data_IF_644550152577
#
_entry.id   IF_644550152577
#
_cell.length_a   1.000
_cell.length_b   1.000
_cell.length_c   1.000
_cell.angle_alpha   90.00
_cell.angle_beta   90.00
_cell.angle_gamma   90.00
#
_symmetry.space_group_name_H-M   'P 1'
#
loop_
_entity.id
_entity.type
_entity.pdbx_description
1 polymer ?
#
# COMPACT_ATOMS: atom_id res chain seq x y z
N UNK A 1 59.33 -44.47 -42.40
CA UNK A 1 58.35 -43.73 -41.89
C UNK A 1 58.66 -43.84 -40.58
N UNK A 2 58.70 -42.18 -39.77
CA UNK A 2 58.89 -41.88 -38.81
C UNK A 2 57.58 -41.76 -37.94
N UNK A 3 57.70 -42.52 -36.82
CA UNK A 3 55.97 -42.60 -35.75
C UNK A 3 56.36 -41.27 -35.29
N UNK A 4 55.29 -40.49 -35.37
CA UNK A 4 54.76 -39.60 -34.36
C UNK A 4 54.66 -40.35 -33.05
N UNK A 5 55.26 -39.81 -32.22
CA UNK A 5 54.74 -39.79 -30.51
C UNK A 5 54.39 -38.46 -30.17
N UNK A 6 52.69 -38.43 -30.09
CA UNK A 6 52.44 -37.66 -29.14
C UNK A 6 52.27 -37.52 -28.09
N UNK A 7 53.01 -36.70 -27.51
CA UNK A 7 53.29 -36.02 -26.33
C UNK A 7 51.72 -35.58 -25.75
N UNK A 8 51.14 -36.46 -24.91
CA UNK A 8 50.05 -35.78 -23.82
C UNK A 8 50.58 -34.55 -22.82
N UNK A 9 49.54 -33.74 -22.69
CA UNK A 9 49.89 -32.64 -21.46
C UNK A 9 50.07 -33.37 -20.24
N UNK A 10 50.21 -33.14 -18.98
CA UNK A 10 50.93 -33.30 -17.51
C UNK A 10 49.44 -33.07 -17.12
N UNK A 11 48.57 -34.13 -16.57
CA UNK A 11 47.49 -34.00 -15.98
C UNK A 11 47.47 -32.67 -15.04
N UNK A 12 46.62 -31.80 -14.77
CA UNK A 12 45.92 -30.93 -13.48
C UNK A 12 46.74 -31.39 -12.05
N UNK A 13 46.97 -30.24 -10.98
CA UNK A 13 47.25 -30.74 -10.23
C UNK A 13 46.47 -31.12 -9.11
N UNK A 14 46.20 -31.95 -7.66
CA UNK A 14 45.47 -32.01 -7.36
C UNK A 14 44.97 -30.42 -6.54
N UNK A 15 43.46 -30.51 -6.44
CA UNK A 15 43.04 -29.51 -5.43
C UNK A 15 43.29 -29.63 -4.35
N UNK A 16 44.22 -27.80 -3.86
CA UNK A 16 44.59 -27.73 -2.24
C UNK A 16 43.53 -28.14 -1.51
N UNK A 17 43.88 -28.22 -0.23
CA UNK A 17 42.54 -28.46 1.10
C UNK A 17 42.30 -26.98 1.25
N UNK A 18 41.02 -26.69 1.17
CA UNK A 18 40.61 -25.24 1.56
C UNK A 18 41.04 -24.60 2.91
N UNK A 19 41.27 -23.97 3.08
CA UNK A 19 41.59 -23.36 4.43
C UNK A 19 40.17 -23.82 5.73
N UNK A 20 40.99 -24.56 6.72
CA UNK A 20 39.93 -24.40 7.70
C UNK A 20 39.53 -23.41 7.90
N UNK A 21 37.85 -23.22 8.04
CA UNK A 21 37.39 -21.94 8.87
C UNK A 21 38.05 -21.51 9.68
N UNK A 22 38.82 -20.50 9.71
CA UNK A 22 38.74 -19.31 10.79
C UNK A 22 37.90 -19.43 11.58
N UNK A 23 38.05 -19.76 12.67
CA UNK A 23 36.86 -19.75 14.09
C UNK A 23 36.30 -18.09 13.58
N UNK A 24 35.07 -18.19 13.21
CA UNK A 24 34.27 -17.49 13.38
C UNK A 24 34.20 -16.46 14.94
N UNK A 25 34.91 -15.46 15.06
CA UNK A 25 34.41 -14.34 16.33
C UNK A 25 33.21 -14.59 16.62
N UNK A 26 32.67 -14.80 18.10
CA UNK A 26 31.18 -13.97 17.94
C UNK A 26 31.39 -12.59 17.59
N UNK A 27 30.37 -12.48 16.63
CA UNK A 27 29.97 -11.25 16.31
C UNK A 27 29.58 -10.55 17.72
N UNK A 28 30.20 -9.29 17.82
CA UNK A 28 30.27 -8.20 19.72
C UNK A 28 28.33 -8.14 19.07
N UNK A 29 27.78 -8.77 20.20
CA UNK A 29 25.92 -8.06 20.27
C UNK A 29 25.90 -6.43 19.53
N UNK A 30 25.21 -6.79 18.74
CA UNK A 30 24.35 -5.67 17.90
C UNK A 30 23.78 -4.74 19.48
N UNK A 31 24.62 -3.57 19.39
CA UNK A 31 23.82 -3.00 20.02
C UNK A 31 22.00 -3.19 20.59
N UNK A 32 21.56 -3.45 21.45
CA UNK A 32 19.98 -3.57 21.18
C UNK A 32 19.62 -2.40 20.74
N UNK A 33 19.21 -1.70 20.02
CA UNK A 33 17.98 -0.83 20.10
C UNK A 33 17.92 -0.40 21.31
N UNK A 34 18.42 0.97 21.42
CA UNK A 34 18.65 1.58 22.87
C UNK A 34 17.25 2.78 21.71
N UNK A 35 16.56 2.49 21.28
CA UNK A 35 15.24 3.44 20.99
C UNK A 35 15.32 3.88 22.44
N UNK A 36 15.91 5.08 22.51
CA UNK A 36 15.31 5.99 23.07
C UNK A 36 14.52 6.36 21.97
N UNK A 37 13.17 6.01 21.98
CA UNK A 37 12.30 6.42 21.63
C UNK A 37 12.88 8.03 20.71
N UNK A 38 12.68 7.65 19.09
CA UNK A 38 13.23 9.38 19.06
C UNK A 38 11.80 10.04 20.08
N UNK A 39 11.49 11.04 19.80
CA UNK A 39 10.75 12.19 21.00
C UNK A 39 9.62 12.22 19.84
N UNK A 40 9.77 11.92 18.98
CA UNK A 40 8.79 11.68 17.58
C UNK A 40 7.86 10.49 18.18
N UNK A 41 8.21 9.31 18.27
CA UNK A 41 7.04 8.00 19.21
C UNK A 41 6.63 8.59 20.10
N UNK A 42 7.29 9.39 21.52
CA UNK A 42 6.25 9.52 22.18
C UNK A 42 5.02 10.52 21.89
N UNK A 43 5.15 11.53 20.81
CA UNK A 43 4.27 12.21 20.08
C UNK A 43 3.49 11.13 18.87
N UNK A 44 4.36 10.15 18.36
CA UNK A 44 3.08 8.84 17.66
C UNK A 44 1.97 8.38 18.18
N UNK A 45 2.08 7.99 19.69
CA UNK A 45 1.15 7.33 20.33
C UNK A 45 0.18 8.66 20.84
N UNK A 46 0.41 10.09 20.96
CA UNK A 46 -0.79 11.27 21.23
C UNK A 46 -1.28 10.95 19.71
N UNK A 47 -0.82 10.68 18.55
CA UNK A 47 -1.71 11.08 17.72
C UNK A 47 -2.06 9.95 17.03
N UNK A 48 -2.57 8.83 17.55
CA UNK A 48 -3.53 7.80 17.45
C UNK A 48 -5.09 8.51 17.94
N UNK A 49 -5.68 8.37 16.51
CA UNK A 49 -7.13 9.21 17.40
C UNK A 49 -7.87 9.14 18.42
N UNK A 50 -7.86 9.07 19.51
CA UNK A 50 -8.88 8.48 20.69
C UNK A 50 -10.19 8.05 20.33
N UNK A 51 -10.59 8.75 18.65
CA UNK A 51 -11.92 8.16 18.63
C UNK A 51 -12.01 6.70 17.47
N UNK A 52 -11.04 5.98 16.93
CA UNK A 52 -11.55 4.98 16.27
C UNK A 52 -11.83 4.48 17.27
N UNK A 53 -13.05 3.63 16.84
CA UNK A 53 -13.48 2.12 17.38
C UNK A 53 -13.05 1.01 17.41
N UNK A 54 -11.90 0.62 18.07
CA UNK A 54 -11.48 -0.88 17.99
C UNK A 54 -12.23 -2.18 18.36
N UNK A 55 -13.52 -1.91 17.25
CA UNK A 55 -14.15 -3.30 17.02
C UNK A 55 -13.33 -4.37 16.26
N UNK A 56 -13.16 -5.56 16.44
CA UNK A 56 -12.62 -6.83 15.16
C UNK A 56 -13.24 -6.37 14.50
N UNK A 57 -14.60 -6.23 14.06
CA UNK A 57 -15.64 -5.75 12.82
C UNK A 57 -15.19 -5.06 12.23
N UNK A 58 -14.68 -4.77 10.89
CA UNK A 58 -15.09 -3.27 10.33
C UNK A 58 -16.50 -3.60 9.85
N UNK A 59 -16.74 -2.21 10.65
CA UNK A 59 -18.03 -1.45 9.62
C UNK A 59 -17.57 -0.12 8.98
N UNK A 60 -17.53 -0.41 7.72
CA UNK A 60 -16.98 0.75 6.65
C UNK A 60 -17.80 2.17 6.73
N UNK A 61 -19.29 2.52 6.84
CA UNK A 61 -19.77 3.11 7.27
C UNK A 61 -19.79 4.48 8.66
N UNK A 62 -19.28 3.43 9.93
CA UNK A 62 -18.85 4.21 10.71
C UNK A 62 -16.90 4.85 10.75
N UNK A 63 -16.72 4.47 9.60
CA UNK A 63 -15.22 5.37 9.35
C UNK A 63 -14.46 6.69 9.30
N UNK A 64 -14.08 7.04 9.44
CA UNK A 64 -14.51 8.86 9.23
C UNK A 64 -13.33 8.93 8.03
N UNK A 65 -13.98 10.42 7.25
CA UNK A 65 -12.86 10.63 6.22
C UNK A 65 -11.35 11.16 6.39
N UNK A 66 -10.55 10.76 5.56
CA UNK A 66 -9.19 10.83 6.16
C UNK A 66 -8.70 12.18 5.71
N UNK A 67 -9.84 13.13 4.69
CA UNK A 67 -9.43 14.67 4.19
C UNK A 67 -8.76 15.18 4.82
N UNK A 68 -9.41 15.62 6.52
CA UNK A 68 -9.41 16.25 7.51
C UNK A 68 -7.84 16.07 8.48
N UNK A 69 -6.85 14.57 8.21
CA UNK A 69 -5.96 13.73 8.82
C UNK A 69 -5.39 13.58 7.91
N UNK A 70 -4.75 13.58 7.15
CA UNK A 70 -4.10 12.73 5.88
C UNK A 70 -3.42 13.68 4.87
N UNK A 71 -2.74 13.97 4.18
CA UNK A 71 -2.27 14.06 3.03
C UNK A 71 -1.09 13.43 2.15
N UNK A 72 -1.95 12.84 1.13
CA UNK A 72 -0.95 11.46 0.14
C UNK A 72 -0.21 12.56 -0.02
N UNK A 73 0.93 12.01 -0.32
CA UNK A 73 1.79 12.49 -1.72
C UNK A 73 2.62 11.52 -2.52
N UNK A 74 3.54 10.27 -2.54
CA UNK A 74 3.87 9.28 -3.57
C UNK A 74 2.98 8.26 -3.62
N UNK A 75 3.25 7.58 -4.75
CA UNK A 75 3.13 6.06 -4.66
C UNK A 75 4.38 5.20 -4.28
N UNK A 76 4.35 4.36 -2.95
CA UNK A 76 5.89 3.66 -2.58
C UNK A 76 5.77 2.45 -2.86
N UNK A 77 4.55 1.92 -3.36
CA UNK A 77 4.26 0.48 -3.47
C UNK A 77 3.06 -0.33 -3.82
N UNK A 78 3.12 -1.21 -4.16
CA UNK A 78 2.19 -2.10 -4.84
C UNK A 78 1.68 -2.84 -4.01
N UNK A 79 0.18 -3.09 -3.37
CA UNK A 79 0.28 -4.20 -2.74
C UNK A 79 -0.80 -4.74 -3.54
N UNK A 80 -1.32 -6.29 -2.71
CA UNK A 80 -1.75 -7.21 -3.50
C UNK A 80 -3.47 -6.85 -4.05
N UNK A 81 -3.95 -5.93 -3.15
CA UNK A 81 -5.42 -5.10 -3.69
C UNK A 81 -5.66 -3.75 -3.90
N UNK A 82 -4.65 -3.11 -3.36
CA UNK A 82 -4.15 -1.95 -3.33
C UNK A 82 -2.93 -1.30 -3.35
N UNK A 83 -2.93 0.37 -3.53
CA UNK A 83 -1.61 0.76 -3.23
C UNK A 83 -1.51 1.60 -2.59
N UNK A 84 0.15 1.72 -2.08
CA UNK A 84 0.32 2.05 -0.91
C UNK A 84 1.22 3.36 -1.37
N UNK A 85 0.63 4.93 -0.59
CA UNK A 85 1.27 5.92 -0.42
C UNK A 85 1.95 6.10 0.41
N UNK A 86 3.11 7.04 0.57
CA UNK A 86 3.38 7.93 1.21
C UNK A 86 2.42 8.99 1.88
N UNK A 87 2.05 9.12 3.20
CA UNK A 87 1.07 10.58 3.65
C UNK A 87 1.77 11.33 4.70
N UNK A 88 1.49 12.60 5.09
CA UNK A 88 1.64 13.33 5.67
C UNK A 88 0.26 13.21 6.77
N UNK A 89 0.46 13.40 7.96
CA UNK A 89 -0.84 14.02 8.74
C UNK A 89 -0.85 15.86 8.78
N UNK A 90 -2.02 16.26 8.52
CA UNK A 90 -2.13 17.50 8.21
C UNK A 90 -2.19 18.19 9.63
N UNK A 91 -2.31 17.80 10.59
CA UNK A 91 -2.19 18.55 11.97
C UNK A 91 -0.81 18.53 12.43
N UNK A 92 0.04 17.70 12.08
CA UNK A 92 1.63 17.44 12.28
C UNK A 92 2.47 16.71 11.24
N UNK A 93 3.01 18.28 10.99
CA UNK A 93 3.26 17.89 9.31
C UNK A 93 5.06 17.16 9.25
N UNK A 94 5.70 16.84 10.31
CA UNK A 94 6.66 16.00 10.59
C UNK A 94 6.22 14.65 10.98
N UNK A 95 4.94 14.32 10.79
CA UNK A 95 4.58 12.85 11.19
C UNK A 95 4.10 12.43 9.74
N UNK A 96 4.88 11.40 9.30
CA UNK A 96 4.65 11.05 7.88
C UNK A 96 4.52 9.11 8.12
N UNK A 97 3.47 8.93 7.40
CA UNK A 97 2.41 7.37 7.51
C UNK A 97 2.37 6.55 5.81
N UNK A 98 2.68 5.32 6.03
CA UNK A 98 2.48 4.72 4.94
C UNK A 98 0.48 4.54 4.66
N UNK A 99 0.04 4.58 3.65
CA UNK A 99 -1.25 4.93 3.78
C UNK A 99 -1.71 3.57 2.22
N UNK A 100 -1.89 2.31 2.54
CA UNK A 100 -2.51 1.17 1.54
C UNK A 100 -4.02 1.94 1.60
N UNK A 101 -4.16 2.15 0.35
CA UNK A 101 -5.70 2.37 -0.53
C UNK A 101 -6.18 1.14 -0.99
N UNK A 102 -7.40 0.73 -0.71
CA UNK A 102 -7.95 -0.37 -1.85
C UNK A 102 -9.44 -0.03 -2.15
N UNK A 103 -10.01 -0.74 -2.64
CA UNK A 103 -11.61 -0.39 -2.81
C UNK A 103 -12.29 -1.82 -2.19
N UNK A 104 -13.29 -1.20 -1.55
CA UNK A 104 -14.15 -1.86 -0.59
C UNK A 104 -15.02 -2.30 -1.65
N UNK A 105 -14.76 -3.54 -2.57
CA UNK A 105 -15.88 -4.27 -3.17
C UNK A 105 -16.46 -5.77 -2.31
N UNK A 106 -17.78 -6.47 -2.69
CA UNK A 106 -17.81 -7.28 -1.98
C UNK A 106 -17.01 -8.49 -2.41
N UNK A 107 -16.28 -8.83 -3.24
CA UNK A 107 -15.31 -9.86 -3.49
C UNK A 107 -14.05 -9.59 -2.66
N UNK A 108 -13.50 -8.40 -2.13
CA UNK A 108 -12.38 -8.10 -1.60
C UNK A 108 -12.63 -7.79 0.35
N UNK A 109 -14.06 -7.42 0.32
CA UNK A 109 -14.19 -7.34 2.00
C UNK A 109 -13.32 -8.40 2.69
N UNK A 110 -13.75 -9.66 2.23
CA UNK A 110 -13.61 -10.36 3.50
C UNK A 110 -11.95 -10.20 3.70
N UNK A 111 -11.03 -9.95 3.18
CA UNK A 111 -9.40 -9.59 2.84
C UNK A 111 -9.28 -8.51 3.66
N UNK A 112 -9.60 -7.69 3.16
CA UNK A 112 -10.01 -6.42 3.84
C UNK A 112 -10.03 -6.55 5.31
N UNK A 113 -11.09 -6.84 5.85
CA UNK A 113 -11.34 -7.66 7.60
C UNK A 113 -10.47 -8.12 7.78
N UNK A 114 -9.89 -9.18 7.33
CA UNK A 114 -9.00 -9.72 7.80
C UNK A 114 -7.53 -8.92 8.39
N UNK A 115 -7.04 -8.09 7.03
CA UNK A 115 -6.05 -7.31 7.12
C UNK A 115 -6.45 -6.20 7.92
N UNK A 116 -7.18 -5.90 8.29
CA UNK A 116 -7.64 -4.82 9.61
C UNK A 116 -7.38 -5.27 10.67
N UNK A 117 -8.25 -6.26 10.75
CA UNK A 117 -8.45 -7.39 12.14
C UNK A 117 -7.00 -7.58 12.58
N UNK A 118 -5.59 -8.07 11.75
CA UNK A 118 -4.51 -8.66 11.89
C UNK A 118 -3.27 -7.42 12.75
N UNK A 119 -3.87 -6.43 11.92
CA UNK A 119 -2.94 -4.79 12.37
C UNK A 119 -3.81 -4.54 13.45
N UNK A 120 -5.18 -4.41 13.66
CA UNK A 120 -5.57 -4.27 14.90
C UNK A 120 -4.84 -5.20 16.45
N UNK A 121 -4.82 -6.08 15.78
CA UNK A 121 -4.11 -7.14 17.10
C UNK A 121 -2.97 -7.13 17.13
N UNK A 122 -2.36 -6.83 16.05
CA UNK A 122 -0.64 -7.62 16.25
C UNK A 122 0.40 -6.07 16.16
N UNK A 123 -0.39 -4.78 15.61
CA UNK A 123 0.42 -3.62 15.84
C UNK A 123 0.95 -2.86 17.16
N UNK A 124 1.09 -3.61 18.35
CA UNK A 124 1.94 -3.20 19.27
C UNK A 124 3.11 -4.37 19.58
N UNK A 125 3.10 -5.37 18.89
CA UNK A 125 4.96 -6.28 18.43
C UNK A 125 5.80 -5.13 18.35
N UNK A 126 7.17 -5.53 18.59
CA UNK A 126 7.80 -4.72 18.13
C UNK A 126 8.41 -4.67 16.84
N UNK A 127 8.22 -6.03 16.03
CA UNK A 127 8.54 -6.20 14.92
C UNK A 127 7.53 -6.29 13.61
N UNK A 128 6.63 -5.77 13.90
CA UNK A 128 5.59 -5.21 13.14
C UNK A 128 5.11 -3.81 13.47
N UNK A 129 4.68 -3.58 11.96
CA UNK A 129 4.26 -2.06 11.74
C UNK A 129 3.09 -1.45 12.79
N UNK A 130 3.55 -0.44 13.25
CA UNK A 130 1.85 0.35 14.21
C UNK A 130 1.55 0.59 13.25
N UNK A 131 -0.32 0.50 13.53
CA UNK A 131 -1.38 0.48 13.29
C UNK A 131 -1.61 1.71 13.84
N UNK A 132 -2.13 2.90 12.74
CA UNK A 132 -2.81 4.18 13.38
C UNK A 132 -4.38 4.14 13.25
N UNK A 133 -4.58 3.82 12.15
CA UNK A 133 -6.33 3.96 12.38
C UNK A 133 -6.99 3.51 10.51
N UNK A 134 -7.88 2.73 10.29
CA UNK A 134 -8.84 3.22 9.06
C UNK A 134 -9.81 4.21 8.52
N UNK A 135 -9.59 4.48 7.25
CA UNK A 135 -10.48 5.69 7.03
C UNK A 135 -11.34 5.32 5.81
N UNK A 136 -12.34 5.86 5.30
CA UNK A 136 -13.37 5.27 4.17
C UNK A 136 -13.63 7.41 3.85
N UNK A 137 -12.63 7.29 2.44
CA UNK A 137 -12.94 8.29 1.59
C UNK A 137 -14.03 8.07 0.07
N UNK A 138 -15.24 8.58 0.36
CA UNK A 138 -16.52 8.33 -0.22
C UNK A 138 -16.27 8.63 -1.47
N UNK A 139 -16.55 8.35 -2.82
CA UNK A 139 -16.65 8.88 -3.55
C UNK A 139 -17.21 10.21 -3.59
N UNK A 140 -17.44 11.33 -4.35
CA UNK A 140 -18.46 12.44 -4.78
C UNK A 140 -19.36 11.62 -5.44
N UNK A 141 -20.68 12.22 -4.36
CA UNK A 141 -22.18 11.90 -5.24
C UNK A 141 -22.25 12.44 -6.51
N UNK A 142 -22.89 11.44 -7.42
CA UNK A 142 -23.75 11.93 -8.48
C UNK A 142 -24.26 13.51 -8.72
N UNK A 143 -24.00 14.34 -9.87
CA UNK A 143 -24.64 15.80 -9.72
C UNK A 143 -26.27 15.16 -9.59
N UNK A 144 -27.09 15.46 -8.31
CA UNK A 144 -28.33 15.34 -8.66
C UNK A 144 -29.24 15.82 -10.10
N UNK A 145 -30.00 15.10 -10.45
CA UNK A 145 -30.34 15.36 -11.79
C UNK A 145 -31.51 17.24 -11.50
N UNK A 146 -31.55 17.72 -12.87
CA UNK A 146 -32.30 19.22 -12.17
C UNK A 146 -33.59 18.85 -11.80
N UNK A 147 -33.97 19.42 -10.68
CA UNK A 147 -35.26 19.80 -9.86
C UNK A 147 -35.90 19.84 -11.43
N UNK A 148 -37.24 18.53 -12.45
CA UNK A 148 -37.88 18.07 -12.94
C UNK A 148 -38.64 19.64 -13.21
N UNK A 149 -38.53 20.77 -13.47
CA UNK A 149 -39.59 22.06 -13.71
C UNK A 149 -40.74 21.75 -14.19
N UNK A 150 -42.02 21.42 -13.29
CA UNK A 150 -43.40 21.25 -13.71
C UNK A 150 -43.56 22.54 -14.52
N UNK A 151 -43.46 21.55 -15.85
CA UNK A 151 -44.42 22.76 -17.12
C UNK A 151 -45.68 22.19 -16.75
N UNK A 152 -46.11 23.14 -16.28
CA UNK A 152 -47.89 22.80 -16.51
C UNK A 152 -48.22 23.53 -17.96
N UNK A 153 -47.82 22.82 -18.46
CA UNK A 153 -48.71 23.19 -20.07
C UNK A 153 -49.87 23.22 -19.91
N UNK A 154 -51.10 24.15 -20.08
CA UNK A 154 -51.98 24.41 -20.34
C UNK A 154 -52.74 23.53 -21.30
N UNK A 155 -53.84 22.63 -21.28
CA UNK A 155 -54.11 22.03 -22.75
C UNK A 155 -54.33 22.82 -23.82
N UNK A 156 -53.92 22.14 -24.64
CA UNK A 156 -53.78 23.17 -26.02
C UNK A 156 -55.70 22.07 -26.22
N UNK A 157 -56.18 23.28 -27.05
CA UNK A 157 -57.51 22.45 -27.99
C UNK A 157 -57.33 21.68 -28.85
N UNK A 158 -58.17 20.41 -28.63
CA UNK A 158 -57.85 19.99 -29.64
C UNK A 158 -58.71 19.91 -31.31
N UNK A 159 -57.53 20.13 -32.41
CA UNK A 159 -57.77 20.04 -33.89
C UNK A 159 -57.48 19.20 -34.20
N UNK A 160 -58.44 18.36 -34.96
CA UNK A 160 -58.07 16.91 -35.34
C UNK A 160 -57.30 17.14 -36.68
N UNK A 161 -56.33 16.24 -37.23
CA UNK A 161 -55.73 15.92 -38.77
C UNK A 161 -55.22 16.75 -39.67
N UNK A 162 -53.60 16.24 -39.18
CA UNK A 162 -53.18 16.22 -40.90
C UNK A 162 -51.81 15.40 -40.24
N UNK A 163 -51.72 14.27 -40.97
CA UNK A 163 -50.31 13.78 -40.56
C UNK A 163 -49.13 14.41 -41.52
N UNK A 164 -47.68 13.65 -41.26
CA UNK A 164 -46.09 13.58 -42.31
C UNK A 164 -45.85 15.10 -42.43
N UNK A 165 -44.95 15.51 -41.61
CA UNK A 165 -43.64 16.33 -41.79
C UNK A 165 -42.69 15.81 -40.83
N UNK A 166 -42.01 14.47 -41.22
CA UNK A 166 -40.56 14.14 -40.33
C UNK A 166 -39.60 15.02 -40.79
N UNK A 167 -39.42 16.24 -39.94
CA UNK A 167 -38.17 16.72 -39.68
C UNK A 167 -37.09 16.47 -38.96
N UNK A 168 -35.81 16.02 -39.62
CA UNK A 168 -34.60 15.49 -38.55
C UNK A 168 -33.53 16.62 -38.72
N UNK A 169 -32.92 16.11 -37.23
CA UNK A 169 -31.80 17.20 -36.77
C UNK A 169 -32.52 18.34 -36.23
N UNK A 170 -32.42 18.74 -34.90
CA UNK A 170 -31.86 20.14 -34.24
C UNK A 170 -31.14 18.81 -33.29
N UNK A 171 -29.62 19.02 -33.20
CA UNK A 171 -28.76 18.54 -32.31
C UNK A 171 -29.39 19.33 -30.48
N UNK A 172 -29.17 18.91 -30.24
CA UNK A 172 -29.17 19.65 -28.94
C UNK A 172 -27.90 18.54 -27.54
N UNK A 173 -27.25 19.03 -27.04
CA UNK A 173 -26.08 18.01 -26.04
C UNK A 173 -25.69 17.05 -25.78
N UNK A 174 -24.66 17.01 -26.43
CA UNK A 174 -23.95 15.66 -25.88
C UNK A 174 -24.13 15.77 -24.96
N UNK A 175 -24.94 14.42 -24.25
CA UNK A 175 -24.63 13.85 -22.83
C UNK A 175 -23.24 13.37 -22.66
N UNK A 176 -22.44 14.27 -22.19
CA UNK A 176 -20.40 13.38 -21.74
C UNK A 176 -20.74 11.92 -20.86
N UNK A 177 -20.20 11.04 -21.60
CA UNK A 177 -20.46 9.78 -20.96
C UNK A 177 -19.11 9.69 -20.01
N UNK A 178 -18.57 10.69 -19.46
CA UNK A 178 -17.07 11.01 -18.82
C UNK A 178 -17.56 11.68 -17.51
N UNK A 179 -18.32 10.77 -16.84
CA UNK A 179 -18.32 10.55 -15.41
C UNK A 179 -18.20 9.36 -14.63
N UNK A 180 -16.83 9.02 -14.75
CA UNK A 180 -16.60 7.86 -14.11
C UNK A 180 -16.52 7.72 -12.34
N UNK A 181 -17.54 7.13 -12.16
CA UNK A 181 -17.83 7.01 -10.42
C UNK A 181 -16.56 6.50 -10.11
N UNK A 182 -16.11 7.66 -9.26
CA UNK A 182 -14.49 7.08 -8.65
C UNK A 182 -15.05 5.97 -7.41
N UNK A 183 -14.71 4.59 -7.56
CA UNK A 183 -15.16 4.21 -6.34
C UNK A 183 -14.24 4.54 -4.89
N UNK A 184 -15.52 4.01 -4.08
CA UNK A 184 -14.92 4.70 -2.63
C UNK A 184 -13.77 4.11 -2.26
N UNK A 185 -12.80 4.37 -1.05
CA UNK A 185 -11.76 4.27 -0.99
C UNK A 185 -11.11 3.65 0.50
N UNK A 186 -10.86 2.66 0.70
CA UNK A 186 -10.49 2.26 2.21
C UNK A 186 -9.14 2.39 2.54
N UNK A 187 -8.37 3.12 3.22
CA UNK A 187 -7.35 3.86 3.58
C UNK A 187 -6.77 3.25 5.11
N UNK A 188 -5.54 2.02 4.83
CA UNK A 188 -5.43 1.69 5.97
C UNK A 188 -3.80 2.51 6.93
N UNK A 189 -4.10 3.09 7.57
CA UNK A 189 -2.76 4.14 7.87
C UNK A 189 -1.69 3.80 8.79
N UNK A 190 -0.74 3.15 8.94
CA UNK A 190 0.08 2.97 9.43
C UNK A 190 1.66 3.08 9.33
N UNK A 191 2.57 2.59 10.07
CA UNK A 191 3.95 3.40 10.69
C UNK A 191 4.59 2.98 9.26
N UNK A 192 5.72 4.68 8.70
CA UNK A 192 6.07 4.38 7.64
C UNK A 192 7.72 3.59 7.66
N UNK A 193 8.06 2.60 7.01
CA UNK A 193 9.38 1.96 7.01
C UNK A 193 10.40 2.58 6.08
N UNK A 194 10.88 4.17 6.22
CA UNK A 194 11.89 4.81 5.31
C UNK A 194 12.77 4.17 4.92
N UNK A 195 13.75 2.92 5.50
CA UNK A 195 14.51 2.13 4.61
C UNK A 195 13.83 1.16 3.47
N UNK A 196 12.56 1.14 3.34
CA UNK A 196 12.35 0.15 2.28
C UNK A 196 11.85 -1.07 2.82
N UNK A 197 11.99 -2.30 1.97
CA UNK A 197 11.58 -3.31 1.98
C UNK A 197 13.20 -4.36 2.22
N UNK A 198 13.37 -5.44 2.65
CA UNK A 198 14.15 -6.42 2.64
C UNK A 198 14.63 -7.03 1.52
N UNK A 199 13.45 -6.46 0.10
CA UNK A 199 13.71 -6.81 -1.25
C UNK A 199 14.62 -5.64 -1.83
N UNK A 200 14.32 -4.57 -1.29
CA UNK A 200 15.23 -2.81 -1.95
C UNK A 200 16.33 -2.91 -1.40
N UNK A 201 16.60 -3.43 -0.03
CA UNK A 201 18.11 -4.04 0.58
C UNK A 201 18.88 -4.96 -0.12
N UNK A 202 18.15 -6.34 -0.66
CA UNK A 202 18.76 -7.02 -0.98
C UNK A 202 19.28 -6.98 -2.55
N UNK A 203 18.32 -6.02 -3.17
CA UNK A 203 18.98 -4.84 -4.74
C UNK A 203 19.87 -4.35 -4.83
N UNK A 204 19.96 -3.72 -3.66
CA UNK A 204 20.59 -2.44 -3.52
C UNK A 204 21.91 -2.92 -3.21
N UNK A 205 22.38 -4.14 -2.84
CA UNK A 205 23.83 -4.83 -2.57
C UNK A 205 23.71 -5.69 -3.71
N UNK A 206 22.83 -5.97 -4.80
CA UNK A 206 23.49 -6.81 -5.52
C UNK A 206 23.78 -5.38 -6.57
N UNK A 207 23.12 -4.35 -6.58
CA UNK A 207 23.85 -3.67 -7.69
C UNK A 207 25.03 -2.59 -7.31
N UNK A 208 25.21 -2.75 -5.83
CA UNK A 208 26.52 -2.35 -5.39
C UNK A 208 27.73 -3.20 -5.65
N UNK A 209 27.08 -4.64 -6.15
CA UNK A 209 27.98 -5.84 -6.81
C UNK A 209 28.52 -7.01 -5.25
N UNK A 210 27.62 -6.48 -4.03
CA UNK A 210 27.81 -6.96 -2.83
C UNK A 210 26.78 -7.84 -2.43
N UNK A 211 27.25 -8.61 -1.20
CA UNK A 211 26.37 -9.61 -0.69
C UNK A 211 25.95 -9.25 0.38
N UNK A 212 24.50 -9.70 0.81
CA UNK A 212 23.88 -9.34 2.26
C UNK A 212 25.06 -10.48 2.91
N UNK A 213 25.32 -9.99 4.37
CA UNK A 213 26.17 -10.76 5.42
C UNK A 213 25.69 -11.63 6.15
N UNK A 214 25.67 -13.28 6.57
CA UNK A 214 24.94 -14.07 6.79
C UNK A 214 24.78 -13.34 8.48
N UNK A 215 24.84 -12.64 9.09
CA UNK A 215 24.73 -11.91 10.00
C UNK A 215 23.36 -11.35 9.96
N UNK A 216 23.54 -10.09 9.44
CA UNK A 216 22.48 -9.50 9.02
C UNK A 216 21.09 -10.22 8.49
N UNK A 217 20.80 -11.34 7.38
CA UNK A 217 20.03 -12.27 6.85
C UNK A 217 19.72 -12.98 8.20
N UNK A 218 20.67 -13.71 8.99
CA UNK A 218 20.07 -14.47 10.14
C UNK A 218 19.06 -13.38 11.41
N UNK A 219 19.96 -12.20 11.22
CA UNK A 219 19.02 -11.24 12.02
C UNK A 219 17.82 -10.94 11.67
N UNK A 220 17.62 -10.90 10.49
CA UNK A 220 15.92 -10.27 9.49
C UNK A 220 15.03 -11.52 10.05
N UNK A 221 16.06 -12.92 9.78
CA UNK A 221 14.98 -14.03 9.83
C UNK A 221 14.31 -14.25 11.45
N UNK A 222 15.79 -14.08 12.39
CA UNK A 222 15.16 -13.85 13.88
C UNK A 222 13.85 -12.92 14.08
N UNK A 223 14.10 -11.82 13.95
CA UNK A 223 13.34 -10.78 13.97
C UNK A 223 11.62 -11.10 13.24
N UNK A 224 11.86 -11.14 12.03
CA UNK A 224 10.85 -11.78 11.71
C UNK A 224 9.95 -12.74 12.56
N UNK A 225 10.63 -14.03 12.47
CA UNK A 225 10.48 -15.12 13.52
C UNK A 225 9.63 -14.45 15.22
N UNK A 226 9.97 -13.82 15.72
CA UNK A 226 9.49 -13.31 17.06
C UNK A 226 8.14 -12.20 16.48
N UNK A 227 7.78 -12.12 15.61
CA UNK A 227 6.34 -11.69 14.87
C UNK A 227 5.74 -12.90 14.55
N UNK A 228 5.94 -13.91 14.21
CA UNK A 228 4.87 -14.67 13.29
C UNK A 228 4.45 -15.62 14.81
#
# INVERSE_FOLDING_TARGET
MPHLLHHLPPPPPPPQPLPLAESFEPIPPIPPRTRSRPASQQQQAALTTPNHPKTNFLCLDDLPSPDREWQLFENIGDGTYGEVFRAKNIRHPDFNAAVKIMHPTNEVLEEIEQEYRVLLQLSTHENLCQFYGAYLKRAPAPPLPPPRTSITSPPAPMDKMSLLSIDTNSANSFANPSSTVQPDQLWLVMELCTSGSVTDLAKSMLKANQRLEESVIAYIIRETLKAL
#
